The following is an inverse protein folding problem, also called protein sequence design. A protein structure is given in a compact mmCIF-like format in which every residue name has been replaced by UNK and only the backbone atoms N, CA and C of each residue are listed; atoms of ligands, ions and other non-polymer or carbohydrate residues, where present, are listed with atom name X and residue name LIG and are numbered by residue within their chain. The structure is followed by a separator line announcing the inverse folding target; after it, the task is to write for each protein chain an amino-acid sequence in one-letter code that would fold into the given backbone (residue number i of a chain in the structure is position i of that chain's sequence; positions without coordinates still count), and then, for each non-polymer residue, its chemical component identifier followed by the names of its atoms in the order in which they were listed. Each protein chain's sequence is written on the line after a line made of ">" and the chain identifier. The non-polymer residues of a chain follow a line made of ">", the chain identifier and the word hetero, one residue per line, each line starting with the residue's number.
data_IF_662264139107
#
_entry.id   IF_662264139107
#
_cell.length_a   1.000
_cell.length_b   1.000
_cell.length_c   1.000
_cell.angle_alpha   90.00
_cell.angle_beta   90.00
_cell.angle_gamma   90.00
#
_symmetry.space_group_name_H-M   'P 1'
#
loop_
_entity.id
_entity.type
_entity.pdbx_description
1 polymer ?
#
# COMPACT_ATOMS: atom_id res chain seq x y z
N UNK A 1 39.94 -49.01 8.86
CA UNK A 1 38.94 -48.69 7.83
C UNK A 1 38.25 -47.83 8.48
N UNK A 2 38.51 -46.26 7.59
CA UNK A 2 37.70 -44.94 8.44
C UNK A 2 36.04 -44.87 6.93
N UNK A 3 35.07 -45.05 7.39
CA UNK A 3 33.55 -44.92 6.58
C UNK A 3 33.85 -43.79 6.39
N UNK A 4 34.33 -42.92 4.89
CA UNK A 4 33.52 -41.72 4.58
C UNK A 4 32.19 -41.16 4.93
N UNK A 5 32.10 -40.61 5.71
CA UNK A 5 30.40 -40.14 5.62
C UNK A 5 30.22 -39.19 4.47
N UNK A 6 29.60 -39.10 3.46
CA UNK A 6 28.71 -38.68 2.80
C UNK A 6 28.34 -37.29 2.84
N UNK A 7 28.45 -36.22 2.75
CA UNK A 7 27.94 -34.89 3.29
C UNK A 7 26.56 -34.93 1.90
N UNK A 8 25.67 -35.00 2.36
CA UNK A 8 24.02 -34.66 1.56
C UNK A 8 24.00 -32.39 1.75
N UNK A 9 24.37 -32.76 0.51
CA UNK A 9 24.23 -30.85 0.41
C UNK A 9 22.27 -31.19 0.29
N UNK A 10 22.28 -30.57 1.16
CA UNK A 10 20.94 -29.89 1.54
C UNK A 10 20.85 -29.11 0.07
N UNK A 11 19.48 -29.42 -0.92
CA UNK A 11 19.33 -28.68 -2.35
C UNK A 11 18.86 -28.07 -1.41
N UNK A 12 18.98 -26.44 -1.95
CA UNK A 12 18.37 -25.14 -1.68
C UNK A 12 16.97 -25.07 -1.94
N UNK A 13 15.68 -25.14 -1.35
CA UNK A 13 14.20 -24.97 -2.12
C UNK A 13 14.21 -23.78 -2.24
N UNK A 14 13.91 -23.72 -3.25
CA UNK A 14 14.11 -22.37 -4.02
C UNK A 14 12.09 -21.81 -3.44
N UNK A 15 11.86 -21.50 -2.83
CA UNK A 15 10.43 -21.32 -2.32
C UNK A 15 9.51 -20.70 -3.58
N UNK A 16 9.89 -20.22 -4.17
CA UNK A 16 9.05 -19.58 -5.58
C UNK A 16 10.10 -19.95 -6.93
N UNK A 17 10.27 -21.71 -7.66
CA UNK A 17 10.58 -21.18 -8.46
C UNK A 17 10.15 -19.57 -8.93
N UNK A 18 11.24 -18.97 -10.37
CA UNK A 18 11.23 -18.06 -11.08
C UNK A 18 9.98 -18.13 -11.54
N UNK A 19 9.21 -17.48 -11.25
CA UNK A 19 7.90 -17.72 -12.57
C UNK A 19 8.13 -17.17 -13.85
N UNK A 20 8.52 -18.21 -14.70
CA UNK A 20 8.56 -17.78 -16.04
C UNK A 20 7.30 -17.67 -16.15
N UNK A 21 7.18 -16.13 -16.53
CA UNK A 21 6.15 -15.53 -16.92
C UNK A 21 6.09 -16.14 -18.66
N UNK A 22 5.21 -17.55 -18.73
CA UNK A 22 5.02 -18.45 -20.12
C UNK A 22 4.76 -17.44 -20.86
N UNK A 23 5.56 -16.90 -21.76
CA UNK A 23 5.61 -16.05 -22.90
C UNK A 23 4.53 -17.02 -24.19
N UNK A 24 3.89 -17.77 -23.49
CA UNK A 24 3.15 -18.37 -24.94
C UNK A 24 1.65 -17.89 -25.25
N UNK A 25 1.21 -16.85 -24.05
CA UNK A 25 0.44 -15.79 -24.99
C UNK A 25 0.37 -14.48 -25.89
N UNK A 26 2.09 -14.50 -26.62
CA UNK A 26 2.62 -13.28 -26.78
C UNK A 26 2.48 -13.26 -28.38
N UNK A 27 1.92 -14.57 -29.34
CA UNK A 27 2.49 -14.40 -30.27
C UNK A 27 1.79 -13.69 -31.38
N UNK A 28 -0.12 -13.22 -30.44
CA UNK A 28 -1.14 -12.66 -31.14
C UNK A 28 -1.49 -10.67 -30.89
N UNK A 29 -0.76 -10.85 -29.52
CA UNK A 29 -0.91 -9.46 -29.46
C UNK A 29 0.76 -8.24 -29.11
N UNK A 30 1.48 -8.00 -30.27
CA UNK A 30 2.69 -7.38 -29.88
C UNK A 30 2.13 -5.91 -28.81
N UNK A 31 2.51 -6.08 -27.90
CA UNK A 31 2.29 -4.70 -27.19
C UNK A 31 1.20 -4.88 -25.61
N UNK A 32 0.84 -6.11 -25.56
CA UNK A 32 0.19 -6.22 -24.09
C UNK A 32 0.66 -6.88 -23.39
N UNK A 33 1.12 -6.25 -22.05
CA UNK A 33 1.97 -6.69 -20.93
C UNK A 33 0.92 -6.27 -19.73
N UNK A 34 0.58 -8.40 -19.31
CA UNK A 34 -0.36 -8.15 -17.93
C UNK A 34 0.57 -7.53 -16.79
N UNK A 35 -0.55 -6.76 -16.21
CA UNK A 35 0.28 -6.80 -14.46
C UNK A 35 0.09 -7.93 -13.94
N UNK A 36 1.20 -8.40 -12.89
CA UNK A 36 1.23 -9.74 -12.36
C UNK A 36 0.06 -9.50 -11.28
N UNK A 37 0.28 -10.76 -10.38
CA UNK A 37 -1.25 -10.20 -9.16
C UNK A 37 0.11 -10.35 -8.20
N UNK A 38 1.30 -10.96 -8.31
CA UNK A 38 2.36 -10.50 -7.44
C UNK A 38 3.20 -9.98 -7.93
N UNK A 39 3.80 -8.86 -7.26
CA UNK A 39 5.12 -8.02 -7.39
C UNK A 39 6.29 -8.11 -6.43
N UNK A 40 7.28 -8.08 -6.86
CA UNK A 40 8.54 -8.16 -6.39
C UNK A 40 9.40 -6.57 -6.22
N UNK A 41 9.54 -6.12 -7.98
CA UNK A 41 10.03 -4.99 -8.03
C UNK A 41 9.83 -3.73 -7.06
N UNK A 42 10.40 -2.38 -7.25
CA UNK A 42 9.59 -1.36 -6.69
C UNK A 42 8.47 -0.95 -6.29
N UNK A 43 8.01 -0.50 -5.60
CA UNK A 43 6.21 0.27 -5.65
C UNK A 43 6.19 1.47 -6.85
N UNK A 44 7.57 2.09 -6.46
CA UNK A 44 7.39 3.12 -7.70
C UNK A 44 6.93 2.47 -9.37
N UNK A 45 8.04 1.64 -9.79
CA UNK A 45 7.41 0.55 -10.95
C UNK A 45 6.31 0.25 -10.68
N UNK A 46 5.79 -0.85 -9.96
CA UNK A 46 4.53 -0.46 -9.95
C UNK A 46 3.18 -0.06 -10.15
N UNK A 47 3.55 1.41 -9.43
CA UNK A 47 2.87 2.16 -9.64
C UNK A 47 2.43 2.62 -10.91
N UNK A 48 3.71 2.86 -11.37
CA UNK A 48 3.55 3.20 -12.81
C UNK A 48 3.11 2.50 -14.05
N UNK A 49 3.16 0.75 -13.68
CA UNK A 49 2.62 0.22 -14.05
C UNK A 49 1.09 0.14 -14.10
N UNK A 50 0.41 0.87 -12.97
CA UNK A 50 -0.89 0.41 -12.39
C UNK A 50 -1.43 1.45 -12.97
N UNK A 51 -0.59 3.00 -12.97
CA UNK A 51 -1.38 4.32 -13.66
C UNK A 51 -1.39 3.83 -14.86
N UNK A 52 -0.66 2.87 -15.75
CA UNK A 52 -0.87 2.72 -17.13
C UNK A 52 -2.42 1.67 -17.61
N UNK A 53 -2.47 0.72 -16.38
CA UNK A 53 -3.51 -0.33 -16.87
C UNK A 53 -5.12 0.06 -16.66
N UNK A 54 -4.73 0.48 -15.16
CA UNK A 54 -6.26 0.79 -14.72
C UNK A 54 -7.18 1.79 -15.07
N UNK A 55 -6.51 2.94 -15.32
CA UNK A 55 -7.50 4.34 -15.96
C UNK A 55 -7.91 3.66 -17.52
N UNK A 56 -9.18 4.07 -17.90
CA UNK A 56 -9.12 3.80 -18.96
C UNK A 56 -8.80 4.96 -19.63
N UNK A 57 -8.57 5.92 -19.45
CA UNK A 57 -7.31 7.06 -20.11
C UNK A 57 -6.47 7.84 -19.26
N UNK A 58 -5.30 8.47 -20.10
CA UNK A 58 -3.95 8.54 -19.22
C UNK A 58 -4.78 9.37 -18.00
N UNK A 59 -4.26 9.36 -16.81
CA UNK A 59 -4.57 10.94 -15.66
C UNK A 59 -3.86 11.79 -15.99
N UNK A 60 -4.71 12.83 -15.93
CA UNK A 60 -4.04 14.24 -16.19
C UNK A 60 -3.68 14.55 -14.68
N UNK A 61 -4.24 14.14 -13.27
CA UNK A 61 -4.26 14.90 -12.19
C UNK A 61 -4.44 13.81 -11.30
N UNK A 62 -3.30 13.60 -10.47
CA UNK A 62 -2.76 12.63 -9.54
C UNK A 62 -2.80 13.25 -8.43
N UNK A 63 -3.73 12.77 -7.28
CA UNK A 63 -3.54 13.19 -5.84
C UNK A 63 -2.75 11.62 -4.78
N UNK A 64 -1.44 11.94 -4.56
CA UNK A 64 -0.65 11.39 -3.69
C UNK A 64 -1.41 11.84 -2.14
N UNK A 65 -1.75 11.33 -1.49
CA UNK A 65 -2.65 11.81 -0.22
C UNK A 65 -1.86 11.85 1.08
N UNK A 66 -1.07 10.93 0.92
CA UNK A 66 0.59 11.05 2.13
C UNK A 66 1.97 10.74 0.73
N UNK A 67 2.41 11.97 0.49
CA UNK A 67 3.31 11.58 -0.25
C UNK A 67 4.78 11.80 0.23
N UNK A 68 4.74 11.75 2.16
CA UNK A 68 5.51 11.25 2.62
C UNK A 68 7.43 11.96 2.02
N UNK A 69 8.24 11.24 1.92
CA UNK A 69 9.44 11.25 0.85
C UNK A 69 9.33 11.55 -0.42
N UNK A 70 8.39 11.04 -1.21
CA UNK A 70 8.11 11.30 -2.81
C UNK A 70 8.40 9.43 -2.86
N UNK A 71 8.83 8.91 -2.74
CA UNK A 71 9.38 7.84 -2.98
C UNK A 71 8.59 7.12 -4.17
N UNK A 72 7.33 7.16 -4.29
CA UNK A 72 7.01 6.50 -5.51
C UNK A 72 7.03 7.41 -6.62
N UNK A 73 7.36 8.36 -6.91
CA UNK A 73 7.23 9.55 -7.91
C UNK A 73 8.88 9.78 -7.97
N UNK A 74 9.97 8.86 -7.54
CA UNK A 74 11.04 9.25 -8.59
C UNK A 74 11.12 8.67 -9.82
N UNK A 75 11.83 9.56 -10.42
CA UNK A 75 11.67 9.56 -12.32
C UNK A 75 10.36 9.56 -12.85
N UNK A 76 9.46 9.87 -12.49
CA UNK A 76 8.48 9.95 -12.61
C UNK A 76 8.36 11.24 -13.23
N UNK A 77 7.57 11.58 -14.83
CA UNK A 77 6.88 12.41 -15.25
C UNK A 77 5.68 13.20 -15.15
N UNK A 78 4.59 11.82 -14.19
CA UNK A 78 3.21 12.39 -13.95
C UNK A 78 2.78 13.92 -13.27
N UNK A 79 1.61 14.49 -13.83
CA UNK A 79 1.14 15.63 -13.28
C UNK A 79 0.99 14.71 -11.85
N UNK A 80 1.39 14.95 -10.59
CA UNK A 80 1.50 14.44 -9.16
C UNK A 80 0.46 15.87 -8.37
N UNK A 81 -0.04 16.01 -7.20
CA UNK A 81 0.14 17.09 -6.38
C UNK A 81 0.19 16.01 -4.94
N UNK A 82 1.29 16.09 -4.39
CA UNK A 82 1.83 15.41 -2.96
C UNK A 82 1.50 16.45 -2.08
N UNK A 83 0.22 15.64 -1.43
CA UNK A 83 -0.40 15.91 0.32
C UNK A 83 0.60 15.40 1.08
N UNK A 84 0.84 15.96 2.36
CA UNK A 84 1.31 15.32 3.75
C UNK A 84 0.65 16.04 4.78
N UNK A 85 0.42 15.89 6.01
CA UNK A 85 0.28 15.81 7.01
C UNK A 85 1.41 17.01 7.95
N UNK A 86 2.66 16.04 8.17
CA UNK A 86 4.08 16.77 7.85
C UNK A 86 4.78 17.64 7.35
N UNK A 87 4.57 18.90 7.53
CA UNK A 87 5.37 19.82 6.76
C UNK A 87 6.83 19.87 6.26
N UNK A 88 7.60 19.12 7.27
CA UNK A 88 8.78 19.06 7.32
C UNK A 88 9.47 17.53 5.96
N UNK A 89 8.54 17.26 5.08
CA UNK A 89 8.61 16.15 3.76
C UNK A 89 8.16 17.54 2.87
N UNK A 90 8.19 18.76 3.31
CA UNK A 90 8.22 19.57 1.65
C UNK A 90 7.05 19.21 1.14
N UNK A 91 5.52 18.94 1.08
CA UNK A 91 4.43 18.47 0.16
C UNK A 91 4.19 19.64 -0.88
N UNK A 92 3.49 19.67 -1.89
CA UNK A 92 2.87 20.62 -2.21
C UNK A 92 1.61 21.23 -1.61
N UNK A 93 0.78 20.66 -0.69
CA UNK A 93 -0.14 20.76 0.23
C UNK A 93 0.17 20.12 1.31
N UNK A 94 0.12 21.28 2.48
CA UNK A 94 0.19 20.84 3.50
C UNK A 94 -1.46 20.29 4.32
N UNK A 95 -2.29 19.01 4.68
CA UNK A 95 -3.47 18.91 4.96
C UNK A 95 -3.55 17.54 5.33
N UNK A 96 -4.20 17.23 6.06
CA UNK A 96 -5.11 15.82 6.50
C UNK A 96 -5.96 15.05 5.45
N UNK A 97 -5.51 14.01 5.67
CA UNK A 97 -6.24 12.85 4.27
C UNK A 97 -7.86 12.50 4.75
N UNK A 98 -7.76 12.94 6.13
CA UNK A 98 -9.36 12.90 6.58
C UNK A 98 -9.97 13.97 6.20
N UNK A 99 -9.52 14.97 5.75
CA UNK A 99 -10.06 16.66 5.62
C UNK A 99 -9.34 17.38 4.56
N UNK A 100 -9.43 16.44 3.12
CA UNK A 100 -8.62 17.35 2.08
C UNK A 100 -8.99 18.63 2.03
N UNK A 101 -7.82 19.11 1.21
CA UNK A 101 -8.33 21.46 1.25
C UNK A 101 -8.58 21.18 -0.11
N UNK A 102 -9.51 20.47 -0.81
CA UNK A 102 -9.69 20.10 -2.47
C UNK A 102 -11.15 20.02 -2.81
N UNK A 103 -11.61 20.50 -4.43
CA UNK A 103 -12.73 20.70 -4.74
C UNK A 103 -13.14 19.13 -5.11
N UNK A 104 -14.28 19.37 -5.11
CA UNK A 104 -15.32 17.51 -5.23
C UNK A 104 -14.50 17.49 -6.94
N UNK A 105 -14.41 16.21 -7.09
CA UNK A 105 -13.72 15.93 -8.47
C UNK A 105 -12.92 16.47 -9.29
N UNK A 106 -12.08 16.22 -7.79
CA UNK A 106 -10.88 17.23 -8.68
C UNK A 106 -9.95 16.20 -9.55
N UNK A 107 -9.48 15.11 -9.34
CA UNK A 107 -8.58 14.23 -9.31
C UNK A 107 -8.99 13.02 -10.16
N UNK A 108 -8.33 12.43 -11.47
CA UNK A 108 -8.50 11.58 -11.73
C UNK A 108 -8.21 10.15 -11.50
N UNK A 109 -7.02 10.27 -10.42
CA UNK A 109 -6.12 9.33 -9.21
C UNK A 109 -6.19 9.56 -8.01
N UNK A 110 -6.79 8.89 -6.59
CA UNK A 110 -5.59 8.88 -5.67
C UNK A 110 -4.71 8.10 -5.67
N UNK A 111 -3.84 8.28 -4.89
CA UNK A 111 -2.44 7.19 -4.06
C UNK A 111 -2.49 7.51 -2.36
N UNK A 112 -2.47 6.40 -1.92
CA UNK A 112 -2.94 6.37 -0.28
C UNK A 112 -1.50 5.06 -0.04
N UNK A 113 -0.51 5.69 0.68
CA UNK A 113 0.24 4.79 1.99
C UNK A 113 0.13 5.68 3.15
N UNK A 114 -1.01 4.80 4.18
CA UNK A 114 -0.80 5.24 5.33
C UNK A 114 0.17 4.38 6.05
N UNK A 115 -0.01 4.70 7.16
CA UNK A 115 1.42 4.50 8.17
C UNK A 115 1.22 2.95 8.08
N UNK A 116 1.56 2.14 8.34
CA UNK A 116 0.96 0.28 8.45
C UNK A 116 1.67 -0.06 10.00
N UNK A 117 2.24 0.48 11.18
CA UNK A 117 2.70 0.11 12.01
C UNK A 117 2.30 0.89 13.41
N UNK A 118 1.15 1.08 14.05
CA UNK A 118 0.82 2.23 15.20
C UNK A 118 1.74 1.86 16.33
N UNK A 119 2.76 1.24 16.58
CA UNK A 119 3.44 1.52 17.88
C UNK A 119 5.01 0.90 17.63
N UNK A 120 5.98 1.57 17.80
CA UNK A 120 7.02 1.08 17.86
C UNK A 120 7.88 1.49 18.99
N UNK A 121 7.14 1.39 20.33
CA UNK A 121 7.98 1.62 21.36
C UNK A 121 7.56 3.15 22.11
N UNK A 122 8.16 3.06 23.74
CA UNK A 122 7.66 3.97 24.18
C UNK A 122 8.31 5.49 23.88
N UNK A 123 9.86 5.54 22.95
CA UNK A 123 10.38 6.87 22.91
C UNK A 123 10.16 7.06 21.14
N UNK A 124 9.87 6.06 20.32
CA UNK A 124 9.70 6.17 18.53
C UNK A 124 8.27 6.41 18.61
N UNK A 125 6.92 6.52 19.80
CA UNK A 125 5.85 6.07 19.33
C UNK A 125 5.36 7.82 19.26
N UNK A 126 6.02 8.67 19.95
CA UNK A 126 5.50 10.09 19.99
C UNK A 126 6.04 11.00 18.86
N UNK A 127 7.40 10.43 18.15
CA UNK A 127 8.32 11.19 17.04
C UNK A 127 7.25 10.43 15.88
N UNK A 128 6.87 9.13 16.02
CA UNK A 128 5.94 8.62 14.70
C UNK A 128 4.67 9.01 14.71
N UNK A 129 4.16 9.57 15.99
CA UNK A 129 2.60 10.03 16.23
C UNK A 129 2.43 11.23 15.40
N UNK A 130 3.79 12.37 16.13
CA UNK A 130 3.99 14.16 15.50
C UNK A 130 3.87 13.72 13.94
N UNK A 131 4.76 12.76 13.31
CA UNK A 131 4.91 12.81 11.86
C UNK A 131 3.89 12.53 11.19
N UNK A 132 2.90 11.90 11.74
CA UNK A 132 2.18 11.17 10.89
C UNK A 132 0.44 12.12 11.51
N UNK A 133 0.68 13.18 12.13
CA UNK A 133 -0.40 13.76 12.68
C UNK A 133 -1.48 13.09 13.79
N UNK A 134 -0.64 11.64 14.07
CA UNK A 134 -1.69 10.51 15.31
C UNK A 134 -2.19 11.70 16.24
N UNK A 135 -3.17 12.43 16.58
CA UNK A 135 -3.11 13.14 17.82
C UNK A 135 -3.64 12.04 19.01
N UNK A 136 -2.86 11.55 19.79
CA UNK A 136 -3.34 10.73 20.36
C UNK A 136 -4.16 10.98 21.90
N UNK A 137 -5.19 10.89 21.74
CA UNK A 137 -6.12 10.19 22.84
C UNK A 137 -5.64 9.10 23.47
N UNK A 138 -4.46 9.13 24.33
CA UNK A 138 -3.94 8.04 24.83
C UNK A 138 -3.70 6.97 23.40
N UNK A 139 -2.49 7.28 23.65
CA UNK A 139 -1.59 5.95 22.33
C UNK A 139 -1.77 4.51 23.72
N UNK A 140 -1.72 4.55 24.45
CA UNK A 140 -2.01 3.19 25.90
C UNK A 140 -2.94 2.92 25.63
N UNK A 141 -4.15 2.68 24.77
CA UNK A 141 -5.67 2.33 24.59
C UNK A 141 -4.81 0.83 23.64
N UNK A 142 -5.28 -0.41 24.58
CA UNK A 142 -4.97 -1.69 24.04
C UNK A 142 -5.78 -2.23 22.58
N UNK A 143 -6.17 -0.83 22.20
CA UNK A 143 -6.95 -1.11 21.03
C UNK A 143 -6.82 -0.13 19.99
N UNK A 144 -5.62 1.02 19.90
CA UNK A 144 -5.23 1.43 18.84
C UNK A 144 -5.19 0.94 17.61
N UNK A 145 -5.65 1.13 16.44
CA UNK A 145 -5.27 0.34 15.21
C UNK A 145 -6.06 1.69 14.09
N UNK A 146 -5.39 1.63 12.88
CA UNK A 146 -5.73 2.56 11.96
C UNK A 146 -6.77 2.48 11.55
N UNK A 147 -7.89 1.45 11.52
CA UNK A 147 -9.02 1.39 11.14
C UNK A 147 -9.72 2.79 11.42
N UNK A 148 -9.69 3.65 12.10
CA UNK A 148 -10.36 4.79 12.73
C UNK A 148 -10.44 5.50 11.29
N UNK A 149 -9.47 5.36 11.10
CA UNK A 149 -8.62 6.75 9.99
C UNK A 149 -9.27 6.30 8.39
N UNK A 150 -9.61 4.98 8.35
CA UNK A 150 -10.10 4.30 6.74
C UNK A 150 -11.89 4.97 6.28
N UNK A 151 -12.43 4.94 7.02
CA UNK A 151 -13.60 5.43 6.69
C UNK A 151 -13.78 7.14 6.31
N UNK A 152 -13.32 7.90 6.91
CA UNK A 152 -12.99 9.36 6.83
C UNK A 152 -12.14 9.66 4.94
N UNK A 153 -10.89 8.85 5.57
CA UNK A 153 -10.12 8.84 4.47
C UNK A 153 -10.89 8.22 3.13
N UNK A 154 -11.37 7.39 3.26
CA UNK A 154 -12.59 6.65 1.94
C UNK A 154 -13.46 8.09 1.52
N UNK A 155 -13.96 8.63 2.26
CA UNK A 155 -15.12 9.34 2.14
C UNK A 155 -14.58 10.78 1.37
N UNK A 156 -13.08 11.12 1.60
CA UNK A 156 -12.72 12.41 1.04
C UNK A 156 -11.93 12.09 -0.26
N UNK A 157 -11.59 10.73 -0.19
CA UNK A 157 -10.94 10.04 -1.93
C UNK A 157 -12.15 9.70 -2.60
N UNK A 158 -13.38 9.88 -2.09
CA UNK A 158 -14.56 9.38 -2.82
C UNK A 158 -14.76 10.90 -3.23
N UNK A 159 -14.56 11.92 -2.40
CA UNK A 159 -15.09 13.17 -2.86
C UNK A 159 -14.84 13.62 -3.75
N UNK A 160 -13.08 13.55 -3.79
CA UNK A 160 -12.24 14.67 -4.56
C UNK A 160 -12.08 13.70 -5.91
N UNK A 161 -12.32 12.35 -5.55
CA UNK A 161 -12.03 11.92 -7.30
C UNK A 161 -13.48 12.29 -8.07
N UNK A 162 -13.40 11.72 -9.16
CA UNK A 162 -13.70 12.33 -10.63
C UNK A 162 -14.58 10.96 -10.79
N UNK A 163 -15.38 11.02 -11.63
CA UNK A 163 -16.69 10.02 -11.91
C UNK A 163 -15.50 9.20 -12.94
N UNK A 164 -15.58 7.65 -12.29
CA UNK A 164 -15.01 6.77 -12.83
C UNK A 164 -13.75 6.92 -12.62
N UNK A 165 -13.07 7.55 -11.43
CA UNK A 165 -11.54 7.89 -11.05
C UNK A 165 -11.27 6.60 -10.26
N UNK A 166 -9.68 6.38 -9.93
CA UNK A 166 -8.79 5.14 -9.54
C UNK A 166 -8.42 5.57 -8.02
N UNK A 167 -8.67 4.93 -7.41
CA UNK A 167 -7.73 4.77 -5.91
C UNK A 167 -6.73 3.69 -5.60
N UNK A 168 -5.91 3.82 -5.73
CA UNK A 168 -4.75 3.19 -5.31
C UNK A 168 -4.78 3.24 -4.22
N UNK A 169 -4.12 2.45 -3.08
CA UNK A 169 -4.33 1.69 -1.54
C UNK A 169 -3.02 0.71 -1.31
N UNK A 170 -1.77 1.54 -0.90
CA UNK A 170 -0.96 0.63 0.04
C UNK A 170 -0.83 -0.28 0.88
N UNK A 171 -1.99 -1.53 1.54
CA UNK A 171 -2.16 -1.57 3.36
C UNK A 171 -1.30 -2.83 2.99
N UNK A 172 -0.87 -2.76 4.53
CA UNK A 172 0.10 -3.58 5.00
C UNK A 172 -0.61 -4.33 6.33
N UNK A 173 -1.04 -5.37 6.65
CA UNK A 173 -1.35 -6.19 7.73
C UNK A 173 -0.41 -5.66 8.72
N UNK A 174 -0.53 -6.23 10.16
CA UNK A 174 0.61 -5.48 10.94
C UNK A 174 -0.28 -6.68 12.80
N UNK A 175 0.75 -6.32 13.08
CA UNK A 175 0.26 -7.42 14.95
C UNK A 175 0.46 -5.98 15.97
N UNK A 176 -0.56 -5.74 16.58
CA UNK A 176 -1.24 -5.25 17.81
C UNK A 176 -1.23 -5.61 19.13
N UNK A 177 -1.03 -5.79 20.01
CA UNK A 177 -1.40 -5.85 21.36
C UNK A 177 -1.38 -7.54 21.44
N UNK A 178 -0.54 -8.39 20.70
CA UNK A 178 -0.64 -9.94 20.40
C UNK A 178 -1.09 -10.37 19.52
N UNK A 179 -2.33 -9.34 18.61
CA UNK A 179 -2.90 -10.05 17.63
C UNK A 179 -3.24 -9.66 16.48
N UNK A 180 -3.08 -10.13 15.71
CA UNK A 180 -3.18 -9.96 14.05
C UNK A 180 -4.54 -8.85 13.67
N UNK A 181 -3.85 -8.01 12.93
CA UNK A 181 -4.86 -6.75 12.38
C UNK A 181 -4.87 -7.27 10.84
N UNK A 182 -6.25 -7.32 10.52
CA UNK A 182 -7.02 -7.67 8.80
C UNK A 182 -6.77 -6.27 8.22
N UNK A 183 -5.55 -5.14 8.32
CA UNK A 183 -5.87 -4.51 7.84
C UNK A 183 -6.57 -4.07 6.37
N UNK A 184 -5.78 -4.83 5.29
CA UNK A 184 -6.21 -4.41 4.07
C UNK A 184 -7.76 -5.15 4.29
N UNK A 185 -8.31 -6.06 4.90
CA UNK A 185 -9.77 -6.41 5.03
C UNK A 185 -10.29 -5.00 5.65
N UNK A 186 -10.18 -4.60 6.84
CA UNK A 186 -11.04 -3.61 7.11
C UNK A 186 -10.92 -2.29 6.00
N UNK A 187 -9.80 -1.81 5.55
CA UNK A 187 -9.58 -1.04 4.31
C UNK A 187 -10.70 -1.34 3.41
N UNK A 188 -11.17 -2.47 2.75
CA UNK A 188 -11.51 -2.88 1.92
C UNK A 188 -13.40 -2.57 2.48
N UNK A 189 -13.16 -3.27 3.22
CA UNK A 189 -14.86 -2.98 3.76
C UNK A 189 -15.33 -1.28 4.07
N UNK A 190 -14.16 -0.58 4.76
CA UNK A 190 -14.22 1.04 4.37
C UNK A 190 -14.62 1.45 3.33
N UNK A 191 -13.89 1.17 2.06
CA UNK A 191 -14.07 1.59 0.61
C UNK A 191 -15.57 1.27 0.44
N UNK A 192 -15.68 -0.19 0.12
CA UNK A 192 -16.92 -0.58 -0.18
C UNK A 192 -18.15 0.08 0.28
N UNK A 193 -17.92 0.42 1.64
CA UNK A 193 -19.45 1.20 2.65
C UNK A 193 -19.67 2.53 2.21
N UNK A 194 -18.68 2.94 1.40
CA UNK A 194 -19.06 4.68 0.84
C UNK A 194 -19.17 4.63 -0.43
N UNK A 195 -19.11 3.45 -1.34
CA UNK A 195 -19.68 3.19 -2.81
C UNK A 195 -18.55 2.99 -3.48
N UNK A 196 -17.04 2.52 -3.08
CA UNK A 196 -16.07 1.89 -4.18
C UNK A 196 -16.33 0.75 -4.75
N UNK A 197 -15.94 0.63 -6.05
CA UNK A 197 -16.19 -0.41 -6.21
C UNK A 197 -14.80 -1.30 -6.17
N UNK A 198 -14.72 -2.26 -5.74
CA UNK A 198 -12.87 -3.13 -5.24
C UNK A 198 -12.81 -3.66 -6.77
N UNK A 199 -11.60 -3.68 -7.13
CA UNK A 199 -11.62 -4.17 -8.37
C UNK A 199 -10.35 -4.64 -8.64
N UNK A 200 -9.03 -4.85 -7.68
CA UNK A 200 -8.14 -5.80 -7.71
C UNK A 200 -7.30 -6.22 -6.69
N UNK A 201 -6.61 -6.63 -5.93
CA UNK A 201 -5.53 -6.76 -5.16
C UNK A 201 -4.19 -7.44 -5.60
N UNK A 202 -3.45 -6.65 -5.83
CA UNK A 202 -1.59 -6.84 -5.79
C UNK A 202 -0.88 -7.51 -4.63
N UNK A 203 -0.53 -8.22 -4.68
CA UNK A 203 0.50 -8.65 -3.37
C UNK A 203 2.06 -8.47 -4.09
N UNK A 204 2.03 -7.26 -2.94
CA UNK A 204 3.81 -6.54 -3.17
C UNK A 204 4.74 -7.21 -2.39
N UNK A 205 5.66 -7.80 -2.29
CA UNK A 205 6.46 -8.67 -1.81
C UNK A 205 7.84 -7.62 -1.36
N UNK A 206 8.11 -8.01 -0.17
CA UNK A 206 9.57 -7.70 -0.06
C UNK A 206 10.39 -8.64 0.16
N UNK A 207 11.60 -8.02 -0.46
CA UNK A 207 12.81 -8.93 -0.67
C UNK A 207 13.72 -8.75 0.73
N UNK A 208 14.49 -9.89 1.09
CA UNK A 208 15.14 -9.86 2.78
C UNK A 208 14.67 -10.47 3.82
N UNK A 209 15.16 -10.72 4.67
CA UNK A 209 15.12 -10.94 6.02
C UNK A 209 14.22 -9.56 6.57
N UNK A 210 13.15 -10.12 7.50
CA UNK A 210 12.43 -8.92 8.54
C UNK A 210 13.04 -9.48 9.90
N UNK A 211 13.92 -9.66 10.10
CA UNK A 211 14.60 -10.12 11.37
C UNK A 211 15.11 -9.38 11.91
N UNK A 212 14.25 -9.05 13.53
CA UNK A 212 15.17 -8.44 14.98
C UNK A 212 16.18 -9.32 15.44
N UNK A 213 17.06 -9.14 15.51
CA UNK A 213 18.25 -9.72 16.71
C UNK A 213 17.92 -10.40 17.87
N UNK A 214 16.93 -8.89 18.32
CA UNK A 214 16.62 -9.27 19.70
C UNK A 214 15.48 -10.05 19.67
N UNK A 215 14.99 -10.57 18.99
CA UNK A 215 13.33 -11.92 19.03
C UNK A 215 13.91 -13.03 19.11
N UNK A 216 13.95 -13.57 20.12
CA UNK A 216 14.31 -14.95 20.60
C UNK A 216 12.70 -15.90 19.72
N UNK A 217 11.66 -15.71 19.85
CA UNK A 217 10.70 -16.16 19.50
C UNK A 217 9.81 -15.44 18.93
N UNK A 218 9.10 -16.27 18.07
CA UNK A 218 7.55 -14.90 17.29
C UNK A 218 6.54 -16.24 16.96
N UNK A 219 5.43 -15.25 17.94
CA UNK A 219 4.15 -15.69 17.94
C UNK A 219 3.49 -15.78 16.65
N UNK A 220 3.39 -15.04 15.58
CA UNK A 220 3.34 -14.76 14.33
C UNK A 220 4.20 -14.84 13.35
N UNK A 221 3.13 -15.81 12.17
CA UNK A 221 4.01 -15.40 10.60
C UNK A 221 5.04 -14.08 10.67
N UNK A 222 6.23 -14.06 9.85
CA UNK A 222 6.42 -12.86 9.84
C UNK A 222 6.32 -12.39 8.40
N UNK A 223 6.23 -10.94 8.12
CA UNK A 223 5.37 -10.50 6.98
C UNK A 223 6.22 -10.35 5.95
N UNK A 224 6.25 -10.89 5.02
CA UNK A 224 7.31 -10.17 3.86
C UNK A 224 6.36 -9.00 2.86
N UNK A 225 5.14 -8.51 2.95
CA UNK A 225 4.39 -8.29 1.79
C UNK A 225 3.07 -7.50 2.65
N UNK A 226 2.73 -6.59 1.92
CA UNK A 226 1.91 -5.17 1.38
C UNK A 226 1.15 -5.96 0.04
N UNK A 227 -0.04 -5.28 0.46
CA UNK A 227 -1.48 -5.43 -0.50
C UNK A 227 -1.38 -3.65 -1.09
N UNK A 228 -1.18 -3.78 -2.77
CA UNK A 228 -1.94 -2.52 -3.26
C UNK A 228 -3.61 -2.85 -3.50
N UNK A 229 -4.08 -2.17 -3.38
CA UNK A 229 -5.61 -2.65 -3.41
C UNK A 229 -6.15 -0.98 -4.24
N UNK A 230 -6.98 -1.65 -5.37
CA UNK A 230 -7.63 -1.05 -6.64
C UNK A 230 -8.98 -0.91 -6.26
N UNK A 231 -9.86 0.65 -6.78
CA UNK A 231 -11.03 0.77 -6.16
C UNK A 231 -11.37 1.60 -7.22
N UNK A 232 -12.31 1.81 -7.67
CA UNK A 232 -13.03 2.65 -8.93
C UNK A 232 -14.14 3.30 -8.04
N UNK A 233 -14.07 4.54 -8.28
CA UNK A 233 -15.78 5.52 -7.97
C UNK A 233 -16.31 5.62 -8.62
N UNK A 234 -16.95 4.12 -8.94
CA UNK A 234 -19.03 3.91 -9.46
C UNK A 234 -19.99 4.94 -10.16
N UNK A 235 -20.54 4.89 -10.69
CA UNK A 235 -21.68 5.73 -10.90
C UNK A 235 -22.46 5.05 -9.61
N UNK A 236 -23.08 5.93 -9.40
CA UNK A 236 -24.48 6.03 -8.28
C UNK A 236 -25.30 5.47 -8.92
N UNK A 237 -25.95 4.47 -8.85
CA UNK A 237 -26.76 4.15 -9.73
C UNK A 237 -28.19 4.77 -8.81
N UNK A 238 -28.56 5.41 -9.83
CA UNK A 238 -29.56 6.47 -9.24
C UNK A 238 -31.10 5.17 -9.60
#
# INVERSE_FOLDING_TARGET
>A
MAKKRSSNEAKEVVLFPELEINDRADKSNAGYHPLPSVWEGTDAELLERMLDFYPHVAPKKILDATVNAGRFWVGSTRNVIGMDIDPRHEPDVVGDHTDMPFGNESFDVVVYDPPHIPNQGKDRSKDFNERFGLVLKSSLDEGYNFSHLYPPFCKEAYRVLRRNGILFCKIADYVHGHRFQWAHVEFINAAIAIGFTACDCIVKVRKGPITDPRWKKAHHARRHHCYWLVFRKSKKCE
#
